data_IF_832492379701
#
_entry.id   IF_832492379701
#
_cell.length_a   1.000
_cell.length_b   1.000
_cell.length_c   1.000
_cell.angle_alpha   90.00
_cell.angle_beta   90.00
_cell.angle_gamma   90.00
#
_symmetry.space_group_name_H-M   'P 1'
#
loop_
_entity.id
_entity.type
_entity.pdbx_description
1 polymer ?
#
# COMPACT_ATOMS: atom_id res chain seq x y z
N UNK A 1 -0.61 20.15 16.86
CA UNK A 1 -0.73 21.15 15.59
C UNK A 1 -2.33 20.89 14.96
N UNK A 2 -2.66 22.70 14.96
CA UNK A 2 -4.01 22.45 13.95
C UNK A 2 -3.91 21.84 12.61
N UNK A 3 -4.85 21.60 12.51
CA UNK A 3 -5.07 21.54 11.15
C UNK A 3 -5.57 22.05 10.03
N UNK A 4 -5.18 22.11 9.17
CA UNK A 4 -5.48 23.33 8.20
C UNK A 4 -6.88 23.19 7.42
N UNK A 5 -7.76 24.05 7.11
CA UNK A 5 -9.17 24.09 6.60
C UNK A 5 -9.49 23.05 5.48
N UNK A 6 -7.90 23.42 4.22
CA UNK A 6 -7.95 22.04 3.31
C UNK A 6 -7.52 21.04 3.27
N UNK A 7 -7.03 20.85 4.00
CA UNK A 7 -6.89 19.78 5.39
C UNK A 7 -7.78 19.02 5.22
N UNK A 8 -8.90 19.82 6.35
CA UNK A 8 -10.04 19.32 6.46
C UNK A 8 -11.37 18.73 5.66
N UNK A 9 -11.04 19.64 4.78
CA UNK A 9 -11.70 19.70 3.48
C UNK A 9 -11.60 18.45 2.48
N UNK A 10 -10.42 18.24 2.53
CA UNK A 10 -9.74 16.76 1.71
C UNK A 10 -9.57 15.93 2.54
N UNK A 11 -10.05 15.65 3.64
CA UNK A 11 -10.48 14.60 4.64
C UNK A 11 -11.91 14.08 4.45
N UNK A 12 -12.40 15.02 4.40
CA UNK A 12 -14.03 14.71 3.79
C UNK A 12 -14.50 14.50 2.72
N UNK A 13 -13.82 14.86 1.46
CA UNK A 13 -13.33 14.47 0.12
C UNK A 13 -13.10 12.96 0.27
N UNK A 14 -12.45 12.37 1.17
CA UNK A 14 -11.69 10.87 0.89
C UNK A 14 -12.96 10.21 1.67
N UNK A 15 -13.25 10.72 2.62
CA UNK A 15 -14.59 9.91 3.10
C UNK A 15 -15.66 9.99 2.58
N UNK A 16 -15.94 10.91 1.91
CA UNK A 16 -17.11 10.83 0.92
C UNK A 16 -16.70 10.07 -0.62
N UNK A 17 -16.39 10.46 -1.05
CA UNK A 17 -15.88 10.25 -2.98
C UNK A 17 -14.88 8.88 -2.63
N UNK A 18 -13.83 9.02 -1.85
CA UNK A 18 -12.79 7.75 -2.41
C UNK A 18 -13.77 6.46 -1.56
N UNK A 19 -13.51 6.63 -0.14
CA UNK A 19 -13.22 4.78 0.87
C UNK A 19 -14.77 5.04 1.32
N UNK A 20 -15.78 5.93 1.31
CA UNK A 20 -16.52 5.83 2.83
C UNK A 20 -15.81 6.07 4.16
N UNK A 21 -17.38 6.57 4.86
CA UNK A 21 -16.65 7.02 6.60
C UNK A 21 -15.52 5.35 7.03
N UNK A 22 -16.79 4.29 7.02
CA UNK A 22 -16.22 2.79 7.35
C UNK A 22 -15.11 2.85 7.14
N UNK A 23 -14.52 2.66 5.70
CA UNK A 23 -13.10 1.90 5.01
C UNK A 23 -12.09 3.61 5.23
N UNK A 24 -12.28 4.63 5.36
CA UNK A 24 -11.84 5.43 6.12
C UNK A 24 -11.00 5.14 7.43
N UNK A 25 -11.90 5.01 7.96
CA UNK A 25 -11.32 5.04 9.76
C UNK A 25 -10.44 3.83 9.62
N UNK A 26 -10.63 2.65 8.79
CA UNK A 26 -9.03 1.18 8.74
C UNK A 26 -8.11 2.20 8.33
N UNK A 27 -7.64 3.04 7.87
CA UNK A 27 -6.72 3.52 7.38
C UNK A 27 -5.62 3.80 8.89
N UNK A 28 -4.55 3.42 8.64
CA UNK A 28 -3.44 4.17 9.90
C UNK A 28 -3.38 5.59 9.54
N UNK A 29 -3.37 6.30 10.71
CA UNK A 29 -2.84 7.53 11.16
C UNK A 29 -2.62 7.97 10.13
N UNK A 30 -0.68 7.78 10.00
CA UNK A 30 0.18 8.21 9.16
C UNK A 30 -0.12 7.90 7.49
N UNK A 31 -1.07 7.07 7.08
CA UNK A 31 -1.99 6.96 5.71
C UNK A 31 -2.77 8.17 5.51
N UNK A 32 -3.81 8.46 6.29
CA UNK A 32 -4.10 9.24 6.55
C UNK A 32 -3.80 10.71 6.12
N UNK A 33 -2.35 11.02 7.04
CA UNK A 33 -1.62 11.78 6.82
C UNK A 33 -1.06 12.19 5.41
N UNK A 34 -0.55 11.16 4.78
CA UNK A 34 0.17 10.92 3.92
C UNK A 34 -0.50 11.34 2.75
N UNK A 35 -1.54 10.71 2.75
CA UNK A 35 -2.35 10.82 1.13
C UNK A 35 -3.29 12.24 1.18
N UNK A 36 -3.44 12.70 2.28
CA UNK A 36 -4.04 14.28 1.91
C UNK A 36 -3.13 15.46 1.50
N UNK A 37 -1.54 14.80 2.45
CA UNK A 37 -0.72 15.95 1.99
C UNK A 37 -0.14 15.78 0.42
N UNK A 38 -0.25 14.63 0.33
CA UNK A 38 -0.15 14.27 -1.29
C UNK A 38 -0.89 14.79 -2.09
N UNK A 39 -1.77 15.25 -1.85
CA UNK A 39 -3.02 15.34 -2.88
C UNK A 39 -3.03 17.10 -2.78
N UNK A 40 -3.05 17.58 -1.38
CA UNK A 40 -2.22 18.85 -1.34
C UNK A 40 -1.49 19.70 -2.06
N UNK A 41 -0.25 19.12 -2.01
CA UNK A 41 1.03 19.40 -3.27
C UNK A 41 0.75 19.12 -4.03
N UNK A 42 -0.20 18.42 -4.75
CA UNK A 42 -0.56 17.94 -6.00
C UNK A 42 -1.04 18.90 -6.91
N UNK A 43 -2.33 19.15 -5.84
CA UNK A 43 -2.92 20.58 -5.86
C UNK A 43 -2.58 21.78 -6.42
N UNK A 44 -1.38 22.48 -5.40
CA UNK A 44 -0.34 23.42 -5.40
C UNK A 44 0.60 23.44 -6.51
N UNK A 45 0.91 22.01 -7.45
CA UNK A 45 2.27 21.59 -8.12
C UNK A 45 1.69 21.68 -9.59
N UNK A 46 0.54 21.76 -9.73
CA UNK A 46 -0.62 21.79 -11.30
C UNK A 46 0.06 22.35 -11.95
N UNK A 47 -0.05 24.34 -11.27
CA UNK A 47 0.81 24.71 -12.47
C UNK A 47 2.09 25.38 -12.93
N UNK A 48 3.16 24.05 -12.36
CA UNK A 48 4.67 24.56 -12.48
C UNK A 48 4.99 22.95 -12.79
N UNK A 49 5.15 22.99 -14.08
CA UNK A 49 5.69 21.87 -15.06
C UNK A 49 6.97 20.97 -14.69
N UNK A 50 8.06 21.97 -14.11
CA UNK A 50 9.00 22.07 -13.48
C UNK A 50 9.22 21.27 -11.79
N UNK A 51 8.05 20.82 -11.05
CA UNK A 51 8.49 20.51 -10.37
C UNK A 51 8.66 19.55 -10.02
N UNK A 52 9.79 18.99 -8.53
CA UNK A 52 9.65 17.48 -8.49
C UNK A 52 8.84 16.58 -7.90
N UNK A 53 8.15 16.45 -8.42
CA UNK A 53 6.90 15.18 -7.78
C UNK A 53 7.57 13.77 -7.14
N UNK A 54 9.02 13.77 -6.61
CA UNK A 54 8.97 13.11 -5.77
C UNK A 54 8.69 12.51 -4.46
N UNK A 55 8.62 14.20 -3.64
CA UNK A 55 7.91 14.36 -2.14
C UNK A 55 6.23 13.61 -2.50
N UNK A 56 5.80 13.37 -3.49
CA UNK A 56 4.41 13.06 -3.62
C UNK A 56 4.04 11.53 -3.75
N UNK A 57 5.60 11.14 -4.54
CA UNK A 57 5.64 9.73 -4.83
C UNK A 57 5.82 8.57 -3.52
N UNK A 58 6.93 9.28 -2.74
CA UNK A 58 7.24 9.01 -1.43
C UNK A 58 6.10 8.92 -0.45
N UNK A 59 5.19 9.98 -0.28
CA UNK A 59 4.28 10.18 0.51
C UNK A 59 3.01 9.31 0.13
N UNK A 60 2.68 8.69 -1.35
CA UNK A 60 1.76 7.87 -1.83
C UNK A 60 2.52 6.61 -1.44
N UNK A 61 3.99 6.29 -1.69
CA UNK A 61 4.69 5.06 -0.98
C UNK A 61 4.41 4.31 0.19
N UNK A 62 4.70 5.72 0.80
CA UNK A 62 4.55 5.27 2.31
C UNK A 62 2.86 4.86 3.15
N UNK A 63 2.32 5.79 2.32
CA UNK A 63 0.57 5.00 2.53
C UNK A 63 0.68 3.76 2.30
N UNK A 64 0.87 3.23 1.57
CA UNK A 64 0.88 1.97 1.03
C UNK A 64 1.89 0.82 2.23
N UNK A 65 2.64 1.39 2.28
CA UNK A 65 3.77 0.58 3.20
C UNK A 65 3.51 0.23 4.37
N UNK A 66 2.22 0.97 5.13
CA UNK A 66 1.78 1.01 6.26
C UNK A 66 0.39 0.06 6.09
N UNK A 67 -0.07 0.30 5.23
CA UNK A 67 -1.70 -0.88 4.70
C UNK A 67 -1.14 -1.73 4.56
N UNK A 68 0.07 -2.04 3.44
CA UNK A 68 0.28 -3.63 3.02
C UNK A 68 0.68 -4.46 4.36
N UNK A 69 1.64 -3.56 5.06
CA UNK A 69 2.38 -4.40 6.03
C UNK A 69 1.00 -4.79 7.21
N UNK A 70 0.31 -3.77 7.59
CA UNK A 70 -0.83 -4.01 8.05
C UNK A 70 -1.69 -5.16 7.84
N UNK A 71 -1.86 -4.95 6.74
CA UNK A 71 -2.90 -6.39 5.93
C UNK A 71 -2.03 -7.51 5.37
N UNK A 72 -0.76 -7.60 5.69
CA UNK A 72 0.04 -8.61 5.23
C UNK A 72 -0.13 -9.34 6.63
N UNK A 73 0.37 -8.53 7.40
CA UNK A 73 0.52 -9.22 9.33
C UNK A 73 -1.20 -10.20 9.35
N UNK A 74 -1.96 -9.42 9.03
CA UNK A 74 -3.36 -9.90 9.36
C UNK A 74 -3.08 -11.01 9.01
N UNK A 75 -3.44 -10.98 7.09
CA UNK A 75 -3.20 -12.32 6.52
C UNK A 75 -2.21 -13.59 6.82
N UNK A 76 -1.23 -13.13 7.09
CA UNK A 76 -0.20 -13.94 8.18
C UNK A 76 -0.40 -14.78 9.27
N UNK A 77 -0.66 -13.79 9.93
CA UNK A 77 -1.35 -14.24 11.56
C UNK A 77 -2.57 -15.38 11.27
N UNK A 78 -3.36 -15.14 10.38
CA UNK A 78 -4.50 -15.82 10.08
C UNK A 78 -3.98 -17.35 9.69
N UNK A 79 -3.09 -17.29 8.42
CA UNK A 79 -2.32 -18.31 8.44
C UNK A 79 -1.82 -19.29 9.25
N UNK A 80 -0.83 -18.39 10.26
CA UNK A 80 0.10 -19.40 11.28
C UNK A 80 -1.10 -19.45 12.56
N UNK A 81 -2.50 -18.95 12.37
CA UNK A 81 -3.20 -19.88 13.47
C UNK A 81 -3.93 -21.01 12.86
N UNK A 82 -3.91 -21.75 11.70
CA UNK A 82 -4.02 -22.62 10.94
C UNK A 82 -2.75 -23.44 11.05
N UNK A 83 -1.46 -23.12 10.89
CA UNK A 83 -0.40 -24.00 10.53
C UNK A 83 0.35 -22.86 11.34
N UNK A 84 0.97 -23.02 12.90
CA UNK A 84 1.96 -22.83 13.63
C UNK A 84 3.25 -23.23 12.92
N UNK A 85 3.73 -24.28 12.11
CA UNK A 85 4.51 -24.63 11.69
C UNK A 85 5.43 -23.14 10.63
N UNK A 86 4.44 -22.39 10.04
CA UNK A 86 4.66 -21.72 9.27
C UNK A 86 5.49 -20.19 9.99
N UNK A 87 5.37 -19.83 11.24
CA UNK A 87 6.51 -19.35 11.90
C UNK A 87 7.86 -19.31 11.55
N UNK A 88 8.30 -20.50 11.35
CA UNK A 88 9.70 -20.79 10.56
C UNK A 88 10.03 -21.42 9.47
N UNK A 89 9.03 -20.60 8.27
CA UNK A 89 8.53 -20.93 7.00
C UNK A 89 10.10 -19.24 6.68
N UNK A 90 11.03 -19.87 6.49
CA UNK A 90 12.08 -19.01 5.65
C UNK A 90 11.54 -18.49 4.45
N UNK A 91 12.16 -17.17 4.32
CA UNK A 91 12.79 -16.36 2.95
C UNK A 91 13.69 -15.68 2.94
N UNK A 92 14.05 -15.14 1.62
CA UNK A 92 15.07 -14.32 1.25
C UNK A 92 14.99 -13.25 0.97
N UNK A 93 15.91 -12.04 1.88
CA UNK A 93 15.75 -10.91 1.35
C UNK A 93 17.02 -10.25 0.67
N UNK A 94 17.17 -9.46 -0.10
CA UNK A 94 18.40 -9.43 -1.02
C UNK A 94 19.48 -10.12 -0.18
N UNK A 95 19.29 -11.66 -0.79
CA UNK A 95 20.55 -12.59 -0.03
C UNK A 95 20.56 -12.76 1.91
N UNK A 96 20.15 -12.40 2.57
CA UNK A 96 20.11 -12.38 4.11
C UNK A 96 18.56 -13.42 3.75
N UNK A 97 18.97 -14.16 4.88
CA UNK A 97 17.81 -15.17 4.97
C UNK A 97 16.83 -14.90 6.42
N UNK A 98 15.44 -14.40 6.54
CA UNK A 98 14.47 -14.32 7.25
C UNK A 98 13.86 -15.36 7.59
N UNK A 99 13.21 -15.41 9.05
CA UNK A 99 12.40 -16.22 9.26
C UNK A 99 10.68 -15.85 9.13
N UNK A 100 9.15 -16.59 9.01
CA UNK A 100 8.05 -15.40 9.19
C UNK A 100 8.11 -15.13 10.52
N UNK A 101 8.51 -15.60 11.28
CA UNK A 101 8.90 -15.08 12.89
C UNK A 101 9.32 -13.49 12.47
N UNK A 102 10.30 -13.05 11.64
CA UNK A 102 10.92 -11.86 11.86
C UNK A 102 10.35 -11.05 11.01
N UNK A 103 9.60 -11.35 9.99
CA UNK A 103 8.52 -10.49 9.48
C UNK A 103 8.00 -9.75 10.87
N UNK A 104 6.93 -10.27 12.21
CA UNK A 104 6.25 -9.44 13.27
C UNK A 104 7.21 -8.34 13.55
N UNK A 105 8.56 -8.57 13.48
CA UNK A 105 9.53 -8.08 14.82
C UNK A 105 10.04 -6.59 13.63
N UNK A 106 10.12 -7.08 12.51
CA UNK A 106 10.79 -6.48 11.31
C UNK A 106 10.40 -6.11 10.41
N UNK A 107 9.90 -4.65 9.96
CA UNK A 107 8.91 -4.72 8.81
C UNK A 107 9.48 -4.70 7.30
N UNK A 108 9.24 -5.66 6.60
CA UNK A 108 10.12 -6.06 5.22
C UNK A 108 9.56 -5.24 3.82
N UNK A 109 10.68 -5.14 2.90
CA UNK A 109 9.71 -4.26 1.72
C UNK A 109 9.22 -4.97 1.17
N UNK A 110 8.52 -3.91 0.09
CA UNK A 110 6.91 -4.42 -0.38
C UNK A 110 7.37 -5.87 -1.44
N UNK A 111 8.60 -6.02 -1.47
CA UNK A 111 8.86 -7.33 -2.42
C UNK A 111 8.90 -8.40 -1.93
N UNK A 112 9.42 -8.36 -0.90
CA UNK A 112 9.12 -9.62 0.65
C UNK A 112 7.62 -10.10 0.90
N UNK A 113 6.89 -8.45 1.09
CA UNK A 113 5.53 -9.10 1.44
C UNK A 113 5.09 -9.19 0.30
N UNK A 114 4.98 -9.17 -1.37
CA UNK A 114 4.92 -9.47 -2.24
C UNK A 114 4.83 -11.18 -1.93
N UNK A 115 6.26 -11.36 -2.05
CA UNK A 115 6.65 -13.34 -2.59
C UNK A 115 6.17 -13.43 -1.03
N UNK A 116 5.87 -13.22 0.00
CA UNK A 116 5.86 -13.83 1.40
C UNK A 116 4.08 -14.57 0.83
N UNK A 117 3.07 -13.38 1.01
CA UNK A 117 1.77 -13.58 0.36
C UNK A 117 1.22 -14.27 -0.88
N UNK A 118 2.22 -14.81 -1.80
CA UNK A 118 1.93 -15.61 -2.70
C UNK A 118 2.63 -16.93 -2.35
N UNK A 119 3.43 -17.03 -1.46
CA UNK A 119 4.41 -18.51 -0.69
C UNK A 119 3.19 -19.85 -0.69
N UNK A 120 2.99 -20.96 -1.72
CA UNK A 120 2.27 -21.81 -1.53
C UNK A 120 1.59 -22.30 0.23
N UNK A 121 2.61 -22.51 0.82
CA UNK A 121 2.30 -22.92 2.32
C UNK A 121 1.67 -21.77 3.14
N UNK A 122 1.09 -20.73 2.19
CA UNK A 122 0.44 -19.72 2.92
C UNK A 122 -0.59 -19.16 2.06
N UNK A 123 -0.98 -19.50 0.82
CA UNK A 123 -2.37 -19.56 -0.26
C UNK A 123 -3.12 -20.72 0.18
N UNK A 124 -2.07 -22.05 1.07
CA UNK A 124 -3.05 -23.12 1.25
C UNK A 124 -4.21 -22.99 2.21
N UNK A 125 -3.74 -21.75 3.23
CA UNK A 125 -4.66 -21.56 4.23
C UNK A 125 -5.43 -20.36 3.85
N UNK A 126 -5.73 -19.69 2.84
CA UNK A 126 -6.32 -18.58 2.59
C UNK A 126 -7.63 -19.01 1.59
N UNK A 127 -8.81 -18.43 2.14
CA UNK A 127 -9.87 -18.51 0.96
C UNK A 127 -9.32 -17.95 -0.38
N UNK A 128 -10.84 -18.26 -1.37
CA UNK A 128 -10.05 -18.02 -2.36
C UNK A 128 -10.71 -17.10 -3.45
N UNK A 129 -11.65 -15.80 -2.36
CA UNK A 129 -11.57 -14.72 -2.71
C UNK A 129 -10.16 -13.84 -2.31
N UNK A 130 -9.34 -14.35 -1.34
CA UNK A 130 -8.23 -13.97 -0.92
C UNK A 130 -6.93 -13.87 -1.73
N UNK A 131 -6.80 -15.29 -1.68
CA UNK A 131 -5.71 -15.40 -3.27
C UNK A 131 -6.44 -15.20 -4.66
N UNK A 132 -7.58 -14.94 -4.82
CA UNK A 132 -7.69 -13.82 -6.43
C UNK A 132 -7.34 -12.54 -5.95
N UNK A 133 -7.27 -11.78 -4.75
CA UNK A 133 -7.13 -10.92 -4.52
C UNK A 133 -5.55 -10.50 -4.74
N UNK A 134 -4.90 -11.44 -3.94
CA UNK A 134 -3.69 -11.45 -3.61
C UNK A 134 -3.10 -11.58 -4.82
N UNK A 135 -2.73 -12.58 -5.83
CA UNK A 135 -2.31 -13.46 -7.02
C UNK A 135 -2.51 -12.28 -8.12
N UNK A 136 -4.32 -11.36 -8.53
CA UNK A 136 -3.93 -10.77 -9.33
C UNK A 136 -4.20 -9.06 -8.80
N UNK A 137 -4.77 -8.79 -8.66
CA UNK A 137 -5.26 -7.37 -8.67
C UNK A 137 -4.14 -6.51 -7.56
N UNK A 138 -4.07 -7.45 -6.72
CA UNK A 138 -2.35 -6.67 -5.69
C UNK A 138 -1.56 -6.91 -6.11
N UNK A 139 -1.09 -8.18 -6.58
CA UNK A 139 0.16 -8.33 -7.08
C UNK A 139 0.89 -7.51 -8.51
N UNK A 140 -0.55 -6.96 -9.66
CA UNK A 140 -0.24 -6.26 -10.83
C UNK A 140 0.03 -4.61 -10.18
N UNK A 141 -0.79 -4.44 -8.89
CA UNK A 141 -0.43 -2.77 -8.97
C UNK A 141 0.83 -2.77 -7.84
N UNK A 142 0.77 -3.53 -7.05
CA UNK A 142 2.27 -3.53 -6.20
C UNK A 142 3.57 -3.47 -7.42
N UNK A 143 3.44 -4.00 -8.74
CA UNK A 143 4.33 -4.16 -9.14
C UNK A 143 4.62 -3.19 -10.43
N UNK A 144 3.56 -1.95 -10.55
CA UNK A 144 3.39 -0.76 -11.24
C UNK A 144 4.10 0.36 -10.35
N UNK A 145 3.84 0.33 -8.93
CA UNK A 145 4.30 1.17 -7.42
C UNK A 145 5.60 0.86 -7.54
N UNK A 146 6.32 -0.32 -7.73
CA UNK A 146 7.34 -0.78 -7.12
C UNK A 146 8.39 -0.54 -8.72
N UNK A 147 7.96 -0.70 -9.60
CA UNK A 147 8.19 0.17 -11.05
C UNK A 147 8.48 1.45 -10.58
N UNK A 148 7.64 2.56 -10.89
CA UNK A 148 7.23 4.27 -10.50
C UNK A 148 8.62 4.49 -9.58
N UNK A 149 8.40 3.51 -8.30
CA UNK A 149 9.35 3.99 -7.39
C UNK A 149 10.98 3.81 -7.79
N UNK A 150 11.29 2.94 -7.87
CA UNK A 150 12.53 2.47 -8.64
C UNK A 150 12.84 3.12 -9.57
N UNK A 151 12.45 3.43 -10.35
CA UNK A 151 13.05 4.90 -11.32
C UNK A 151 12.67 6.15 -10.44
N UNK A 152 11.79 6.55 -10.58
CA UNK A 152 11.85 8.02 -9.50
C UNK A 152 13.32 8.03 -8.43
N UNK A 153 14.02 6.81 -7.45
CA UNK A 153 14.51 6.99 -6.95
C UNK A 153 16.27 6.92 -7.35
N UNK A 154 16.10 5.90 -8.51
CA UNK A 154 17.38 5.74 -9.21
C UNK A 154 18.02 6.06 -10.59
N UNK A 155 16.93 6.80 -11.36
CA UNK A 155 17.32 7.24 -12.83
C UNK A 155 16.95 8.45 -12.89
N UNK A 156 15.23 8.92 -12.93
CA UNK A 156 14.96 10.13 -13.04
C UNK A 156 13.95 11.12 -11.80
N UNK A 157 14.10 12.28 -12.10
CA UNK A 157 12.73 12.39 -11.07
C UNK A 157 11.61 12.40 -11.80
N UNK A 158 10.25 11.74 -10.95
CA UNK A 158 9.40 11.67 -11.68
C UNK A 158 8.52 12.81 -12.05
N UNK A 159 7.58 12.71 -13.31
CA UNK A 159 7.07 13.63 -13.51
C UNK A 159 5.59 13.71 -13.26
N UNK A 160 4.37 14.55 -14.05
CA UNK A 160 2.74 14.29 -13.51
C UNK A 160 2.65 13.02 -13.77
N UNK A 161 3.11 12.38 -14.86
CA UNK A 161 2.19 11.04 -15.36
C UNK A 161 2.55 10.08 -14.58
N UNK A 162 3.81 9.48 -13.78
CA UNK A 162 4.30 8.56 -12.87
C UNK A 162 3.07 9.00 -11.76
N UNK A 163 3.02 10.52 -11.06
CA UNK A 163 2.26 10.97 -9.67
C UNK A 163 0.44 10.02 -10.15
N UNK A 164 -0.01 10.61 -11.58
CA UNK A 164 -1.08 10.10 -11.86
C UNK A 164 -1.36 8.84 -11.55
N UNK A 165 -0.44 7.86 -12.35
CA UNK A 165 -0.90 6.50 -12.15
C UNK A 165 -0.35 5.78 -11.18
N UNK A 166 0.57 6.44 -10.20
CA UNK A 166 0.29 6.06 -8.86
C UNK A 166 -0.79 6.37 -8.24
N UNK A 167 -1.45 7.55 -8.21
CA UNK A 167 -2.38 8.46 -7.57
C UNK A 167 -3.93 7.47 -8.21
N UNK A 168 -3.88 7.06 -9.25
CA UNK A 168 -5.07 6.37 -10.03
C UNK A 168 -5.47 4.94 -9.51
N UNK A 169 -4.15 3.96 -9.11
CA UNK A 169 -4.02 3.02 -8.71
C UNK A 169 -3.98 2.69 -7.57
N UNK A 170 -3.81 3.93 -6.54
CA UNK A 170 -4.11 4.26 -4.81
C UNK A 170 -5.82 4.45 -4.69
N UNK A 171 -5.72 5.46 -5.26
CA UNK A 171 -7.20 6.10 -5.10
C UNK A 171 -8.57 5.12 -5.56
N UNK A 172 -8.47 4.71 -6.92
CA UNK A 172 -9.35 3.98 -7.89
C UNK A 172 -9.63 5.28 -8.63
N UNK A 173 -9.08 5.62 -9.43
CA UNK A 173 -9.79 6.72 -10.30
C UNK A 173 -9.46 5.80 -11.44
N UNK A 174 -10.30 6.68 -12.20
CA UNK A 174 -10.27 5.54 -13.95
C UNK A 174 -10.24 4.10 -13.35
N UNK A 175 -10.56 3.63 -11.96
CA UNK A 175 -10.10 2.01 -11.87
C UNK A 175 -10.67 1.53 -10.66
N UNK A 176 -9.75 0.28 -10.62
CA UNK A 176 -9.88 -0.41 -9.21
C UNK A 176 -9.18 0.24 -8.42
N UNK A 177 -9.34 0.42 -6.86
CA UNK A 177 -8.52 1.22 -6.00
C UNK A 177 -7.77 0.67 -5.46
N UNK A 178 -6.24 0.00 -5.44
CA UNK A 178 -5.97 -1.23 -4.49
C UNK A 178 -6.06 -0.97 -2.97
N UNK A 179 -6.08 0.84 -2.91
CA UNK A 179 -6.54 1.07 -1.22
C UNK A 179 -7.46 0.38 -0.45
N UNK A 180 -9.01 0.56 -1.27
CA UNK A 180 -9.82 0.14 -0.80
C UNK A 180 -9.84 -1.65 -1.04
N UNK A 181 -9.46 -2.33 -2.00
CA UNK A 181 -9.24 -3.86 -2.02
C UNK A 181 -8.56 -4.10 -0.58
N UNK A 182 -7.28 -3.48 -0.18
CA UNK A 182 -6.23 -3.99 0.73
C UNK A 182 -7.28 -3.77 2.35
N UNK A 183 -8.54 -2.60 2.32
CA UNK A 183 -8.94 -2.31 3.40
C UNK A 183 -10.28 -3.07 3.40
N UNK A 184 -10.52 -3.62 2.04
CA UNK A 184 -11.81 -4.37 2.31
C UNK A 184 -11.24 -5.79 2.74
N UNK A 185 -10.45 -6.39 2.63
CA UNK A 185 -9.73 -7.30 2.85
C UNK A 185 -9.37 -7.45 4.18
N UNK A 186 -8.40 -6.29 5.23
CA UNK A 186 -8.23 -6.08 6.30
C UNK A 186 -9.83 -6.62 7.20
N UNK A 187 -10.89 -5.78 6.97
CA UNK A 187 -12.25 -5.75 7.38
C UNK A 187 -12.51 -7.13 8.13
N UNK A 188 -12.69 -8.03 6.59
CA UNK A 188 -12.77 -8.92 6.87
C UNK A 188 -12.11 -10.84 7.38
N UNK A 189 -10.40 -9.74 7.62
CA UNK A 189 -9.24 -10.78 8.13
C UNK A 189 -8.92 -10.39 9.31
#
# INVERSE_FOLDING_TARGET
MYKSKEYLMMQENFMRFVFGKRLFYLLHPDSINNIIHAELELLQSENNLLNDFTSIIVKYSKTLEYEIYTFAKQVLLKACKKDPSLYDLAYKVQGRSFTLKDFFTQKPNFGSVKFLLKHEKIQCHLEENLKRFINYPFSKSLSLIQNIRNEAVHQKAPGLNEVEKIRNEILGIEGTSLLKGVLTHKETS
#
